data_IF_500202103083
#
_entry.id   IF_500202103083
#
_cell.length_a   1.000
_cell.length_b   1.000
_cell.length_c   1.000
_cell.angle_alpha   90.00
_cell.angle_beta   90.00
_cell.angle_gamma   90.00
#
_symmetry.space_group_name_H-M   'P 1'
#
loop_
_entity.id
_entity.type
_entity.pdbx_description
1 polymer ?
#
# COMPACT_ATOMS: atom_id res chain seq x y z
N UNK A 1 -8.03 -15.84 -6.32
CA UNK A 1 -7.89 -14.88 -6.15
C UNK A 1 -7.44 -14.00 -7.85
N UNK A 2 -8.43 -13.64 -8.16
CA UNK A 2 -8.29 -12.81 -9.43
C UNK A 2 -7.06 -11.25 -9.08
N UNK A 3 -6.36 -11.10 -10.12
CA UNK A 3 -5.05 -10.45 -9.66
C UNK A 3 -6.24 -8.75 -9.42
N UNK A 4 -6.14 -8.09 -8.10
CA UNK A 4 -6.92 -6.97 -8.05
C UNK A 4 -6.07 -5.84 -9.10
N UNK A 5 -4.63 -5.83 -9.56
CA UNK A 5 -3.94 -5.27 -10.39
C UNK A 5 -4.68 -5.26 -11.34
N UNK A 6 -5.19 -6.37 -12.37
CA UNK A 6 -5.55 -6.93 -13.33
C UNK A 6 -7.21 -6.11 -13.89
N UNK A 7 -7.87 -6.29 -12.74
CA UNK A 7 -9.11 -5.52 -12.01
C UNK A 7 -9.26 -4.24 -12.59
N UNK A 8 -8.41 -3.77 -11.94
CA UNK A 8 -7.77 -2.19 -12.43
C UNK A 8 -7.53 -1.66 -13.70
N UNK A 9 -6.61 -2.29 -14.49
CA UNK A 9 -6.76 -2.51 -15.39
C UNK A 9 -7.86 -2.61 -16.42
N UNK A 10 -8.66 -3.25 -16.08
CA UNK A 10 -10.09 -3.58 -16.82
C UNK A 10 -10.67 -2.32 -16.49
N UNK A 11 -10.61 -1.80 -15.28
CA UNK A 11 -11.40 -0.27 -14.87
C UNK A 11 -10.88 0.68 -15.35
N UNK A 12 -9.75 0.76 -15.81
CA UNK A 12 -8.92 2.01 -16.44
C UNK A 12 -9.56 1.86 -17.80
N UNK A 13 -9.57 0.72 -18.39
CA UNK A 13 -9.70 0.51 -19.97
C UNK A 13 -10.87 0.76 -20.29
N UNK A 14 -12.44 0.48 -19.76
CA UNK A 14 -13.49 1.23 -19.35
C UNK A 14 -13.83 2.31 -19.15
N UNK A 15 -13.01 3.09 -18.09
CA UNK A 15 -12.69 4.44 -18.55
C UNK A 15 -12.16 5.42 -19.68
N UNK A 16 -11.32 4.73 -20.28
CA UNK A 16 -10.71 5.34 -21.03
C UNK A 16 -11.84 4.74 -22.45
N UNK A 17 -12.69 4.24 -22.73
CA UNK A 17 -14.02 3.97 -23.63
C UNK A 17 -14.74 4.69 -23.10
N UNK A 18 -14.77 5.81 -22.27
CA UNK A 18 -16.44 6.40 -21.59
C UNK A 18 -17.25 5.36 -21.53
N UNK A 19 -17.22 4.70 -21.05
CA UNK A 19 -18.06 3.32 -20.34
C UNK A 19 -18.53 3.99 -19.13
N UNK A 20 -19.50 3.35 -18.59
CA UNK A 20 -19.59 4.33 -17.33
C UNK A 20 -19.86 3.27 -16.08
N UNK A 21 -19.28 3.83 -14.75
CA UNK A 21 -18.57 3.15 -13.76
C UNK A 21 -19.87 1.73 -13.45
N UNK A 22 -21.32 2.43 -13.46
CA UNK A 22 -22.35 1.71 -12.91
C UNK A 22 -22.07 -0.08 -13.96
N UNK A 23 -21.73 0.11 -15.66
CA UNK A 23 -21.88 -1.10 -16.78
C UNK A 23 -20.83 -1.68 -16.65
N UNK A 24 -19.45 -1.09 -16.21
CA UNK A 24 -18.43 -1.53 -15.81
C UNK A 24 -18.38 -2.03 -14.63
N UNK A 25 -18.76 -2.21 -13.54
CA UNK A 25 -19.32 -2.38 -12.58
C UNK A 25 -20.25 -4.12 -12.74
N UNK A 26 -21.18 -3.54 -13.46
CA UNK A 26 -21.89 -4.99 -14.18
C UNK A 26 -20.97 -5.93 -15.14
N UNK A 27 -20.20 -5.27 -15.64
CA UNK A 27 -19.37 -6.62 -16.50
C UNK A 27 -18.18 -6.99 -16.09
N UNK A 28 -17.40 -6.32 -14.69
CA UNK A 28 -16.59 -6.59 -13.63
C UNK A 28 -17.20 -7.77 -13.00
N UNK A 29 -18.43 -7.59 -12.39
CA UNK A 29 -19.01 -8.55 -11.42
C UNK A 29 -19.31 -10.01 -12.52
N UNK A 30 -19.74 -9.81 -13.88
CA UNK A 30 -20.59 -10.92 -14.25
C UNK A 30 -18.55 -12.33 -14.70
N UNK A 31 -17.54 -11.11 -15.45
CA UNK A 31 -16.54 -11.87 -14.94
C UNK A 31 -15.37 -12.33 -14.16
N UNK A 32 -15.68 -11.62 -13.63
CA UNK A 32 -14.75 -12.23 -11.86
C UNK A 32 -15.48 -12.39 -10.88
N UNK A 33 -16.68 -12.70 -10.94
CA UNK A 33 -17.76 -12.98 -9.66
C UNK A 33 -17.41 -13.30 -8.46
N UNK A 34 -17.35 -13.86 -7.60
CA UNK A 34 -17.31 -14.05 -6.07
C UNK A 34 -15.37 -12.76 -6.25
N UNK A 35 -14.76 -13.13 -7.06
CA UNK A 35 -13.22 -12.31 -6.89
C UNK A 35 -13.29 -11.15 -7.11
N UNK A 36 -14.43 -10.30 -7.31
CA UNK A 36 -15.03 -9.42 -8.08
C UNK A 36 -14.87 -8.22 -6.78
N UNK A 37 -14.12 -6.78 -7.52
CA UNK A 37 -13.46 -5.86 -6.67
C UNK A 37 -15.26 -5.37 -6.20
N UNK A 38 -15.19 -4.26 -5.26
CA UNK A 38 -16.77 -3.49 -4.56
C UNK A 38 -17.16 -3.02 -5.65
N UNK A 39 -18.14 -2.61 -5.77
CA UNK A 39 -19.10 -1.49 -6.31
C UNK A 39 -18.20 0.16 -5.89
N UNK A 40 -18.23 0.56 -4.77
CA UNK A 40 -17.44 1.45 -4.05
C UNK A 40 -16.12 1.53 -4.52
N UNK A 41 -15.09 0.58 -4.53
CA UNK A 41 -13.60 0.38 -5.16
C UNK A 41 -13.84 0.83 -6.73
N UNK A 42 -14.59 0.10 -7.81
CA UNK A 42 -14.65 0.55 -8.88
C UNK A 42 -14.87 2.02 -9.11
N UNK A 43 -16.07 2.45 -8.08
CA UNK A 43 -16.18 4.09 -8.03
C UNK A 43 -15.24 4.96 -7.72
N UNK A 44 -14.66 3.86 -6.81
CA UNK A 44 -13.11 5.24 -6.31
C UNK A 44 -12.15 5.78 -7.06
N UNK A 45 -12.01 4.41 -8.20
CA UNK A 45 -11.12 4.14 -9.21
C UNK A 45 -11.19 4.96 -10.41
N UNK A 46 -13.20 4.65 -10.67
CA UNK A 46 -13.37 5.86 -11.94
C UNK A 46 -13.17 7.85 -11.50
N UNK A 47 -13.04 7.52 -10.21
CA UNK A 47 -13.13 8.99 -9.71
C UNK A 47 -11.21 9.38 -9.71
N UNK A 48 -10.52 8.24 -9.37
CA UNK A 48 -9.62 8.84 -9.32
C UNK A 48 -9.01 8.99 -10.88
N UNK A 49 -9.11 8.21 -11.79
CA UNK A 49 -8.86 8.47 -13.10
C UNK A 49 -10.00 9.57 -13.85
N UNK A 50 -10.80 9.86 -13.31
CA UNK A 50 -11.55 11.21 -13.59
C UNK A 50 -10.22 12.68 -12.87
N UNK A 51 -9.70 12.03 -11.90
CA UNK A 51 -9.13 13.42 -11.29
C UNK A 51 -7.36 13.40 -11.58
N UNK A 52 -6.94 12.64 -12.75
CA UNK A 52 -6.34 12.29 -13.52
C UNK A 52 -4.60 11.57 -13.30
N UNK A 53 -5.36 10.53 -12.42
CA UNK A 53 -4.19 9.06 -12.33
C UNK A 53 -3.89 8.30 -13.29
N UNK A 54 -2.97 8.31 -13.62
CA UNK A 54 -2.66 7.23 -14.79
C UNK A 54 -2.07 5.98 -14.14
N UNK A 55 -1.83 5.61 -12.88
CA UNK A 55 -1.05 4.20 -12.67
C UNK A 55 -2.56 3.94 -11.85
N UNK A 56 -2.68 2.21 -12.46
CA UNK A 56 -3.32 0.65 -11.85
C UNK A 56 -2.59 0.73 -10.53
N UNK A 57 -1.68 0.93 -9.98
CA UNK A 57 -0.64 0.91 -8.44
C UNK A 57 -0.96 1.09 -7.80
N UNK A 58 -1.29 0.72 -6.47
CA UNK A 58 -1.48 1.49 -5.21
C UNK A 58 -0.03 2.83 -4.89
N UNK A 59 -0.87 3.72 -5.03
CA UNK A 59 0.88 4.37 -4.42
C UNK A 59 1.39 3.84 -3.12
N UNK A 60 2.75 4.33 -2.86
CA UNK A 60 3.31 3.85 -1.83
C UNK A 60 2.60 4.50 -0.71
N UNK A 61 2.22 3.74 0.01
CA UNK A 61 1.32 4.13 1.22
C UNK A 61 2.38 4.30 2.15
N UNK A 62 1.76 5.96 2.39
CA UNK A 62 2.56 6.53 3.67
C UNK A 62 2.44 5.78 5.00
N UNK A 63 3.11 4.58 5.22
CA UNK A 63 3.15 4.06 6.51
C UNK A 63 3.82 5.21 7.66
N UNK A 64 3.42 4.72 8.85
CA UNK A 64 3.81 5.37 10.28
C UNK A 64 5.15 5.49 9.77
N UNK A 65 5.04 6.95 9.56
CA UNK A 65 7.00 7.28 9.92
C UNK A 65 7.82 6.60 11.01
N UNK A 66 8.56 5.98 10.61
CA UNK A 66 9.27 5.34 12.15
C UNK A 66 10.34 6.22 12.59
N UNK A 67 9.03 7.45 12.95
CA UNK A 67 10.30 8.77 13.45
C UNK A 67 11.08 8.27 14.87
N UNK A 68 11.74 7.22 14.72
CA UNK A 68 12.54 6.62 15.84
C UNK A 68 13.69 5.14 15.36
N UNK A 69 13.86 5.66 14.05
CA UNK A 69 14.74 5.01 13.64
C UNK A 69 15.40 5.81 12.73
N UNK A 70 17.20 5.97 13.19
CA UNK A 70 17.77 7.01 12.52
C UNK A 70 19.15 5.75 12.56
N UNK A 71 19.81 6.05 11.34
CA UNK A 71 21.23 5.17 11.03
C UNK A 71 21.80 4.84 12.59
N UNK A 72 22.19 6.32 12.70
CA UNK A 72 23.33 6.07 13.66
C UNK A 72 22.54 5.16 15.02
N UNK A 73 21.47 5.43 15.63
CA UNK A 73 20.96 5.03 16.59
C UNK A 73 21.03 3.54 16.14
N UNK A 74 20.98 2.83 15.32
CA UNK A 74 21.18 1.87 14.54
C UNK A 74 22.28 1.33 15.11
N UNK A 75 23.30 1.92 14.36
CA UNK A 75 24.50 1.51 14.55
C UNK A 75 25.36 1.69 16.29
N UNK A 76 25.08 2.28 16.92
CA UNK A 76 24.96 2.97 18.42
C UNK A 76 24.56 1.62 19.01
N UNK A 77 23.31 1.06 19.00
CA UNK A 77 23.07 -0.27 19.24
C UNK A 77 23.91 -1.70 19.27
N UNK A 78 24.18 -1.31 17.89
CA UNK A 78 24.76 -2.45 17.56
C UNK A 78 25.84 -2.18 18.27
N UNK A 79 26.93 -1.20 18.21
CA UNK A 79 28.03 -1.66 19.05
C UNK A 79 28.05 -1.79 20.19
N UNK A 80 26.93 -1.37 21.33
CA UNK A 80 26.57 -1.61 22.97
C UNK A 80 26.90 -3.47 22.60
N UNK A 81 25.76 -3.72 21.84
CA UNK A 81 25.63 -5.22 21.88
C UNK A 81 26.92 -5.98 21.62
N UNK A 82 27.98 -5.44 20.27
CA UNK A 82 28.77 -6.40 20.38
C UNK A 82 30.48 -5.86 21.20
N UNK A 83 29.96 -4.90 22.10
CA UNK A 83 30.89 -4.77 23.34
C UNK A 83 30.56 -5.56 24.23
N UNK A 84 29.25 -5.49 24.72
CA UNK A 84 28.91 -6.61 25.79
C UNK A 84 27.46 -7.22 25.52
N UNK A 85 28.02 -8.28 25.01
CA UNK A 85 26.60 -9.05 24.90
C UNK A 85 25.67 -9.30 26.03
N UNK A 86 26.06 -9.12 27.06
CA UNK A 86 24.63 -9.56 28.74
C UNK A 86 24.00 -8.14 28.81
N UNK A 87 24.30 -7.20 28.13
CA UNK A 87 23.59 -6.07 28.00
C UNK A 87 21.77 -6.63 27.66
N UNK A 88 20.74 -6.12 28.75
CA UNK A 88 19.60 -6.17 28.37
C UNK A 88 18.89 -5.25 27.95
N UNK A 89 17.47 -5.39 26.94
CA UNK A 89 17.08 -4.55 25.95
C UNK A 89 16.62 -3.06 26.71
N UNK A 90 16.49 -2.94 28.47
CA UNK A 90 16.24 -1.87 29.08
C UNK A 90 17.42 -1.30 29.09
N UNK A 91 18.62 -1.83 29.17
CA UNK A 91 20.08 -0.79 28.91
C UNK A 91 20.49 -0.06 27.55
N UNK A 92 20.34 -0.93 26.28
CA UNK A 92 20.48 -0.41 25.55
C UNK A 92 18.90 0.45 25.40
N UNK A 93 18.15 0.43 25.49
CA UNK A 93 17.16 1.92 25.35
C UNK A 93 17.68 2.76 26.22
N UNK A 94 18.33 2.22 27.87
CA UNK A 94 19.00 4.10 28.25
C UNK A 94 19.97 4.43 27.84
N UNK A 95 21.02 3.69 27.33
CA UNK A 95 21.70 4.06 26.28
C UNK A 95 21.87 5.36 24.57
N UNK A 96 20.76 4.08 24.26
CA UNK A 96 20.34 5.16 22.58
C UNK A 96 19.20 5.32 22.89
N UNK A 97 18.81 6.95 22.68
CA UNK A 97 17.49 7.64 22.98
C UNK A 97 17.08 7.49 21.42
N UNK A 98 15.76 6.39 21.78
CA UNK A 98 15.10 6.43 20.50
C UNK A 98 13.62 7.64 20.35
#
# INVERSE_FOLDING_TARGET
>A
MANVIEQRACIEFYFRNEISATKASETLQKAFKDDCLSKTTVFDWYKKFKDGRESVIDDLRSGRPSTSINDQDIDNGRELVLGDRRLTIRDIIEQVPI
#
